data_IF_715493535107
#
_entry.id   IF_715493535107
#
_cell.length_a   1.000
_cell.length_b   1.000
_cell.length_c   1.000
_cell.angle_alpha   90.00
_cell.angle_beta   90.00
_cell.angle_gamma   90.00
#
_symmetry.space_group_name_H-M   'P 1'
#
loop_
_entity.id
_entity.type
_entity.pdbx_description
1 polymer ?
#
# COMPACT_ATOMS: atom_id res chain seq x y z
N UNK A 1 -0.47 -24.80 1.61
CA UNK A 1 0.29 -23.64 2.65
C UNK A 1 1.70 -23.39 2.25
N UNK A 2 2.31 -22.48 2.47
CA UNK A 2 3.72 -21.94 2.16
C UNK A 2 3.46 -20.42 1.24
N UNK A 3 4.43 -20.05 0.69
CA UNK A 3 4.33 -19.05 0.20
C UNK A 3 3.66 -18.56 -1.43
N UNK A 4 3.00 -20.28 -2.09
CA UNK A 4 1.80 -20.19 -2.75
C UNK A 4 0.78 -19.57 -2.28
N UNK A 5 0.66 -20.02 -0.94
CA UNK A 5 -0.86 -19.70 -0.38
C UNK A 5 -0.64 -17.60 0.10
N UNK A 6 0.16 -17.76 0.07
CA UNK A 6 0.49 -16.45 0.52
C UNK A 6 0.39 -15.04 -0.33
N UNK A 7 0.89 -15.13 -1.73
CA UNK A 7 0.50 -14.70 -2.60
C UNK A 7 -0.64 -15.01 -3.65
N UNK A 8 -1.68 -16.06 -2.90
CA UNK A 8 -2.64 -16.00 -3.68
C UNK A 8 -4.04 -15.16 -2.78
N UNK A 9 -3.74 -15.59 -1.46
CA UNK A 9 -3.72 -13.87 -0.48
C UNK A 9 -3.72 -12.96 -0.88
N UNK A 10 -2.48 -12.47 -1.14
CA UNK A 10 -2.41 -10.77 -1.50
C UNK A 10 -3.39 -10.34 -2.56
N UNK A 11 -3.19 -11.63 -3.54
CA UNK A 11 -4.13 -11.20 -4.76
C UNK A 11 -5.36 -10.59 -4.70
N UNK A 12 -6.12 -12.10 -3.49
CA UNK A 12 -7.68 -11.43 -3.22
C UNK A 12 -7.30 -10.28 -2.39
N UNK A 13 -6.51 -10.05 -1.78
CA UNK A 13 -6.93 -8.66 -0.99
C UNK A 13 -6.46 -7.61 -2.08
N UNK A 14 -5.62 -7.37 -3.31
CA UNK A 14 -5.56 -6.47 -4.05
C UNK A 14 -6.76 -6.13 -4.55
N UNK A 15 -7.48 -7.50 -5.25
CA UNK A 15 -8.87 -7.27 -5.61
C UNK A 15 -9.92 -6.62 -5.02
N UNK A 16 -10.22 -7.16 -3.70
CA UNK A 16 -10.64 -6.41 -2.69
C UNK A 16 -10.37 -5.01 -2.17
N UNK A 17 -8.98 -4.42 -2.34
CA UNK A 17 -8.80 -3.03 -2.31
C UNK A 17 -9.01 -2.16 -3.73
N UNK A 18 -8.71 -2.49 -4.90
CA UNK A 18 -9.06 -1.82 -5.97
C UNK A 18 -10.84 -2.16 -5.83
N UNK A 19 -11.31 -2.65 -6.00
CA UNK A 19 -13.02 -2.50 -5.79
C UNK A 19 -13.00 -2.12 -4.76
N UNK A 20 -12.53 -1.76 -3.23
CA UNK A 20 -13.10 -0.74 -2.68
C UNK A 20 -12.63 1.13 -2.59
N UNK A 21 -11.66 0.55 -3.47
CA UNK A 21 -11.36 2.12 -4.21
C UNK A 21 -12.43 2.82 -5.36
N UNK A 22 -12.94 1.78 -6.13
CA UNK A 22 -14.16 2.42 -6.76
C UNK A 22 -15.06 1.61 -6.56
N UNK A 23 -15.36 1.81 -5.55
CA UNK A 23 -17.24 1.82 -5.14
C UNK A 23 -16.99 3.22 -4.29
N UNK A 24 -15.94 3.49 -3.74
CA UNK A 24 -15.46 5.11 -2.91
C UNK A 24 -15.77 6.00 -3.78
N UNK A 25 -15.39 5.83 -5.02
CA UNK A 25 -15.43 7.23 -6.21
C UNK A 25 -16.80 6.92 -6.73
N UNK A 26 -17.27 5.93 -7.17
CA UNK A 26 -18.45 5.51 -7.56
C UNK A 26 -19.62 6.62 -6.75
N UNK A 27 -19.82 5.90 -5.28
CA UNK A 27 -20.64 5.93 -4.68
C UNK A 27 -20.20 7.85 -4.24
N UNK A 28 -19.86 8.10 -4.19
CA UNK A 28 -18.83 9.42 -4.29
C UNK A 28 -19.58 10.40 -5.15
N UNK A 29 -19.04 10.32 -6.28
CA UNK A 29 -20.11 10.79 -7.60
C UNK A 29 -21.04 11.28 -7.31
N UNK A 30 -22.07 9.66 -6.90
CA UNK A 30 -23.45 9.82 -7.05
C UNK A 30 -23.81 10.87 -5.95
N UNK A 31 -23.33 10.90 -4.81
CA UNK A 31 -23.36 11.87 -3.65
C UNK A 31 -23.31 13.45 -3.99
N UNK A 32 -22.11 13.59 -4.56
CA UNK A 32 -21.85 14.98 -4.98
C UNK A 32 -22.39 15.50 -6.23
N UNK A 33 -22.80 14.79 -7.06
CA UNK A 33 -23.88 15.10 -8.25
C UNK A 33 -23.08 15.25 -9.29
N UNK A 34 -21.76 14.77 -9.30
CA UNK A 34 -21.12 14.33 -10.38
C UNK A 34 -19.23 14.14 -10.48
N UNK A 35 -18.11 13.65 -11.14
CA UNK A 35 -17.26 14.05 -10.83
C UNK A 35 -16.94 15.54 -11.26
N UNK A 36 -17.17 16.62 -12.39
CA UNK A 36 -17.01 17.61 -12.08
C UNK A 36 -17.31 18.28 -10.93
N UNK A 37 -18.09 18.12 -9.91
CA UNK A 37 -18.08 18.83 -8.18
C UNK A 37 -17.11 18.77 -7.36
N UNK A 38 -16.41 17.22 -7.59
CA UNK A 38 -15.48 16.67 -7.04
C UNK A 38 -14.41 17.67 -7.04
N UNK A 39 -14.25 17.91 -8.62
CA UNK A 39 -12.90 18.44 -9.22
C UNK A 39 -12.59 19.97 -8.56
N UNK A 40 -14.06 20.25 -8.94
CA UNK A 40 -14.03 21.97 -8.43
C UNK A 40 -13.90 22.40 -7.35
N UNK A 41 -14.34 21.37 -5.76
CA UNK A 41 -14.06 21.11 -4.54
C UNK A 41 -13.10 21.20 -4.27
N UNK A 42 -12.06 20.15 -4.76
CA UNK A 42 -10.49 19.63 -4.36
C UNK A 42 -9.96 21.05 -5.17
N UNK A 43 -10.28 22.06 -6.67
CA UNK A 43 -9.41 23.29 -7.21
C UNK A 43 -9.41 23.69 -6.40
N UNK A 44 -11.07 24.51 -5.63
CA UNK A 44 -11.06 25.59 -4.63
C UNK A 44 -10.76 25.53 -3.04
N UNK A 45 -10.57 23.99 -2.99
CA UNK A 45 -10.00 23.73 -1.87
C UNK A 45 -8.43 23.65 -1.99
N UNK A 46 -7.78 24.22 -2.61
CA UNK A 46 -6.28 24.42 -2.85
C UNK A 46 -5.70 22.61 -3.10
N UNK A 47 -6.72 21.84 -3.08
CA UNK A 47 -5.76 20.19 -2.96
C UNK A 47 -4.81 20.01 -4.10
N UNK A 48 -5.36 20.72 -5.48
CA UNK A 48 -5.11 20.39 -6.89
C UNK A 48 -3.66 21.25 -7.28
N UNK A 49 -2.79 21.55 -5.89
CA UNK A 49 -1.69 22.35 -6.34
C UNK A 49 -0.48 21.24 -6.43
N UNK A 50 -0.08 20.91 -7.98
CA UNK A 50 0.34 19.76 -8.06
C UNK A 50 2.31 20.00 -8.20
N UNK A 51 2.58 20.74 -7.98
CA UNK A 51 3.66 21.24 -8.25
C UNK A 51 4.71 22.12 -7.95
N UNK A 52 4.90 22.09 -6.20
CA UNK A 52 5.90 22.88 -5.97
C UNK A 52 7.64 22.69 -6.08
N UNK A 53 8.17 23.38 -6.76
CA UNK A 53 9.32 23.30 -7.19
C UNK A 53 10.83 24.11 -5.99
N UNK A 54 10.23 24.15 -4.65
CA UNK A 54 11.18 24.69 -3.65
C UNK A 54 12.17 23.65 -3.58
N UNK A 55 13.32 24.15 -3.64
CA UNK A 55 14.51 23.19 -3.22
C UNK A 55 14.83 22.53 -1.78
N UNK A 56 13.95 22.95 -0.77
CA UNK A 56 13.99 22.75 0.58
C UNK A 56 13.66 21.39 0.93
N UNK A 57 14.46 20.34 1.51
CA UNK A 57 14.63 18.41 1.87
C UNK A 57 13.82 18.44 2.58
N UNK A 58 13.54 19.53 3.58
CA UNK A 58 12.54 19.18 4.84
C UNK A 58 11.34 19.55 4.55
N UNK A 59 10.66 19.89 2.91
CA UNK A 59 9.14 19.77 2.59
C UNK A 59 9.24 18.87 2.29
N UNK A 60 8.27 17.88 2.85
CA UNK A 60 8.13 16.40 2.58
C UNK A 60 6.90 16.27 1.07
N UNK A 61 6.44 17.03 0.61
CA UNK A 61 5.76 17.18 -1.05
C UNK A 61 6.42 18.30 -1.68
N UNK A 62 8.27 18.10 -2.52
CA UNK A 62 8.13 19.04 -3.41
C UNK A 62 8.45 17.96 -4.45
N UNK A 63 8.55 18.60 -6.25
CA UNK A 63 9.27 18.23 -6.98
C UNK A 63 10.43 17.37 -6.45
N UNK A 64 11.31 17.55 -5.89
CA UNK A 64 12.29 17.49 -5.63
C UNK A 64 12.66 15.91 -4.83
N UNK A 65 11.92 16.19 -3.55
CA UNK A 65 11.69 15.17 -2.50
C UNK A 65 11.08 13.81 -2.92
N UNK A 66 9.83 14.15 -4.23
CA UNK A 66 8.89 13.26 -4.89
C UNK A 66 10.30 12.10 -6.07
N UNK A 67 11.02 13.56 -6.94
CA UNK A 67 11.63 12.80 -8.03
C UNK A 67 12.72 11.98 -7.33
N UNK A 68 13.57 12.57 -6.89
CA UNK A 68 14.60 12.69 -6.42
C UNK A 68 14.62 11.45 -5.21
N UNK A 69 14.09 12.17 -4.09
CA UNK A 69 13.83 10.81 -2.99
C UNK A 69 13.32 9.73 -2.97
N UNK A 70 12.06 10.07 -4.10
CA UNK A 70 10.91 8.53 -4.33
C UNK A 70 11.91 7.83 -5.42
N UNK A 71 12.24 8.31 -5.69
CA UNK A 71 13.12 7.35 -7.55
C UNK A 71 14.44 6.48 -6.27
N UNK A 72 14.83 7.08 -5.40
CA UNK A 72 16.04 6.31 -4.63
C UNK A 72 15.04 5.26 -3.53
N UNK A 73 14.11 5.59 -3.39
CA UNK A 73 13.33 5.17 -2.52
C UNK A 73 13.06 3.76 -3.14
N UNK A 74 12.37 3.76 -3.97
CA UNK A 74 11.99 3.14 -5.27
C UNK A 74 12.91 1.80 -5.79
N UNK A 75 13.80 2.54 -5.96
CA UNK A 75 14.98 1.83 -6.56
C UNK A 75 15.59 0.68 -5.33
N UNK A 76 16.01 1.26 -4.04
CA UNK A 76 15.95 0.28 -2.62
C UNK A 76 15.00 -0.62 -2.51
N UNK A 77 13.52 0.16 -2.35
CA UNK A 77 12.52 -1.65 -2.71
C UNK A 77 12.54 -2.33 -3.77
N UNK A 78 13.21 -2.07 -5.18
CA UNK A 78 13.11 -3.10 -5.99
C UNK A 78 14.44 -3.66 -6.10
N UNK A 79 15.80 -2.90 -5.59
CA UNK A 79 17.04 -3.70 -5.94
C UNK A 79 17.27 -4.63 -4.98
N UNK A 80 17.47 -3.91 -3.83
CA UNK A 80 17.80 -4.47 -2.30
C UNK A 80 17.42 -5.18 -1.25
N UNK A 81 15.64 -5.11 -1.85
CA UNK A 81 15.07 -5.42 -0.65
C UNK A 81 14.55 -6.67 -0.81
N UNK A 82 15.54 -7.42 0.30
CA UNK A 82 15.00 -8.80 0.48
C UNK A 82 13.95 -9.44 0.08
N UNK A 83 12.50 -9.04 0.33
CA UNK A 83 11.68 -9.84 -0.09
C UNK A 83 11.28 -9.71 -1.62
N UNK A 84 11.63 -8.70 -2.35
CA UNK A 84 11.40 -8.26 -3.63
C UNK A 84 12.21 -9.13 -4.48
N UNK A 85 13.90 -9.67 -3.76
CA UNK A 85 14.71 -10.36 -4.46
C UNK A 85 14.30 -11.68 -4.12
N UNK A 86 13.94 -11.81 -2.79
CA UNK A 86 13.47 -13.52 -3.08
C UNK A 86 12.24 -14.03 -4.07
N UNK A 87 11.35 -12.89 -4.55
CA UNK A 87 10.45 -12.96 -5.25
C UNK A 87 11.11 -13.41 -7.01
N UNK A 88 12.13 -12.75 -7.50
CA UNK A 88 12.65 -12.72 -8.55
C UNK A 88 13.37 -13.80 -9.04
N UNK A 89 13.86 -14.34 -7.87
CA UNK A 89 15.04 -15.26 -7.64
C UNK A 89 14.08 -17.20 -8.04
N UNK A 90 13.06 -16.55 -7.38
CA UNK A 90 11.33 -17.57 -7.42
C UNK A 90 11.02 -17.70 -8.34
N UNK A 91 10.65 -17.14 -9.58
CA UNK A 91 10.65 -17.25 -10.89
C UNK A 91 11.26 -18.50 -12.05
N UNK A 92 10.88 -18.64 -12.85
CA UNK A 92 11.05 -20.02 -13.69
C UNK A 92 12.53 -19.47 -14.06
N UNK A 93 12.21 -18.21 -14.57
CA UNK A 93 13.71 -17.55 -15.86
C UNK A 93 13.20 -16.12 -15.70
N UNK A 94 14.46 -15.39 -16.17
CA UNK A 94 14.84 -14.12 -16.31
C UNK A 94 13.66 -13.20 -16.84
N UNK A 95 12.21 -14.19 -17.78
CA UNK A 95 11.71 -13.34 -18.64
C UNK A 95 10.57 -13.18 -17.71
N UNK A 96 10.36 -14.15 -16.68
CA UNK A 96 9.36 -13.91 -16.34
C UNK A 96 9.56 -13.41 -14.91
N UNK A 97 10.48 -13.11 -14.46
CA UNK A 97 11.16 -12.06 -13.30
C UNK A 97 10.91 -11.08 -13.92
N UNK A 98 11.30 -10.01 -14.64
CA UNK A 98 10.71 -9.04 -15.69
C UNK A 98 9.51 -9.10 -16.14
N UNK A 99 8.80 -9.86 -16.65
CA UNK A 99 7.35 -9.68 -16.50
C UNK A 99 6.85 -9.38 -14.83
N UNK A 100 6.96 -10.03 -14.29
CA UNK A 100 6.39 -10.24 -13.02
C UNK A 100 6.77 -8.10 -12.57
N UNK A 101 7.89 -7.80 -12.47
CA UNK A 101 8.46 -6.72 -12.53
C UNK A 101 7.21 -5.16 -13.15
N UNK A 102 7.50 -5.67 -14.67
CA UNK A 102 6.39 -4.75 -14.94
C UNK A 102 5.10 -4.63 -14.64
N UNK A 103 4.28 -6.33 -14.61
CA UNK A 103 3.18 -6.37 -14.46
C UNK A 103 2.59 -5.65 -12.79
N UNK A 104 4.00 -5.74 -11.87
CA UNK A 104 3.76 -4.98 -10.42
C UNK A 104 3.81 -3.46 -10.73
N UNK A 105 4.74 -3.18 -11.31
CA UNK A 105 4.11 -1.41 -11.73
C UNK A 105 3.23 -0.75 -12.49
N UNK A 106 2.38 -1.52 -13.26
CA UNK A 106 1.27 -1.32 -13.83
C UNK A 106 0.36 -1.24 -12.49
N UNK A 107 0.48 -2.29 -11.80
CA UNK A 107 -0.63 -2.11 -10.64
C UNK A 107 -0.62 -1.37 -9.77
N UNK A 108 0.70 -1.48 -9.32
CA UNK A 108 1.09 0.10 -8.26
C UNK A 108 0.62 1.51 -8.53
N UNK A 109 0.61 1.67 -10.14
CA UNK A 109 0.64 3.00 -10.89
C UNK A 109 -1.53 2.85 -10.44
N UNK A 110 -1.52 1.91 -11.09
CA UNK A 110 -3.57 1.81 -11.06
C UNK A 110 -3.87 1.70 -9.49
N UNK A 111 -3.37 1.36 -8.65
CA UNK A 111 -4.00 1.34 -7.09
C UNK A 111 -3.20 2.81 -6.68
N UNK A 112 -2.38 3.44 -6.87
CA UNK A 112 -2.10 4.78 -6.46
C UNK A 112 -2.56 5.72 -7.16
N UNK A 113 -3.25 5.85 -8.19
CA UNK A 113 -4.49 6.39 -8.72
C UNK A 113 -5.47 6.43 -8.22
N UNK A 114 -6.08 5.10 -7.74
CA UNK A 114 -7.45 5.08 -7.48
C UNK A 114 -7.18 5.87 -5.98
N UNK A 115 -6.08 4.99 -5.16
CA UNK A 115 -5.94 5.77 -3.89
C UNK A 115 -6.38 7.18 -3.33
N UNK A 116 -5.51 7.76 -4.77
CA UNK A 116 -5.35 9.38 -5.28
C UNK A 116 -7.00 9.93 -5.30
N UNK A 117 -7.73 9.25 -6.04
CA UNK A 117 -9.04 9.83 -6.41
C UNK A 117 -10.14 9.22 -5.27
N UNK A 118 -9.71 8.45 -4.67
CA UNK A 118 -10.55 8.10 -3.47
C UNK A 118 -10.33 9.34 -2.72
N UNK A 119 -8.85 9.85 -2.00
CA UNK A 119 -8.84 10.96 -1.52
C UNK A 119 -9.29 12.22 -1.67
N UNK A 120 -9.59 12.24 -3.16
CA UNK A 120 -10.07 13.86 -3.66
C UNK A 120 -11.62 13.36 -3.53
N UNK A 121 -12.29 12.29 -3.46
CA UNK A 121 -13.67 12.50 -3.30
C UNK A 121 -13.80 12.68 -1.51
N UNK A 122 -13.05 11.60 -0.99
CA UNK A 122 -13.11 12.01 0.47
C UNK A 122 -12.76 13.80 0.74
N UNK A 123 -12.30 14.29 0.12
CA UNK A 123 -12.03 15.53 0.09
C UNK A 123 -13.41 16.60 0.10
N UNK A 124 -14.03 16.25 -1.10
CA UNK A 124 -15.02 17.07 -1.54
C UNK A 124 -16.51 16.37 -0.65
N UNK A 125 -16.14 15.09 -0.33
CA UNK A 125 -17.57 14.87 0.71
C UNK A 125 -17.48 15.35 2.60
N UNK A 126 -16.31 15.65 2.97
CA UNK A 126 -16.37 15.86 4.05
C UNK A 126 -15.53 17.40 4.00
N UNK A 127 -15.51 18.15 3.19
CA UNK A 127 -15.41 19.42 3.68
C UNK A 127 -15.90 20.52 3.59
N UNK A 128 -17.53 20.40 4.49
CA UNK A 128 -17.69 21.05 5.17
C UNK A 128 -18.12 20.74 6.75
N UNK A 129 -18.44 18.84 6.60
CA UNK A 129 -18.01 18.27 8.34
C UNK A 129 -16.94 17.22 7.98
N UNK A 130 -16.03 18.17 8.49
CA UNK A 130 -14.39 16.88 8.77
C UNK A 130 -14.74 16.31 10.32
N UNK A 131 -14.67 14.97 9.76
CA UNK A 131 -14.69 13.94 10.78
C UNK A 131 -13.75 13.76 11.63
N UNK A 132 -12.51 14.51 11.39
CA UNK A 132 -10.76 14.18 12.30
C UNK A 132 -11.27 15.78 13.23
N UNK A 133 -12.01 16.74 12.63
CA UNK A 133 -12.50 18.26 13.51
C UNK A 133 -13.27 17.74 14.31
N UNK A 134 -14.60 16.94 14.04
CA UNK A 134 -15.56 16.74 15.16
C UNK A 134 -15.31 15.42 16.11
N UNK A 135 -14.15 14.63 16.40
CA UNK A 135 -13.84 13.82 17.07
C UNK A 135 -14.06 12.55 16.86
N UNK A 136 -15.00 11.79 15.45
CA UNK A 136 -15.44 11.05 15.12
C UNK A 136 -14.10 10.19 14.52
N UNK A 137 -13.04 10.50 14.40
CA UNK A 137 -11.90 10.07 13.97
C UNK A 137 -10.41 10.42 14.68
N UNK A 138 -9.69 9.68 14.85
CA UNK A 138 -8.94 9.96 15.97
C UNK A 138 -7.39 9.95 15.31
N UNK A 139 -7.01 9.54 13.95
CA UNK A 139 -6.26 10.30 13.34
C UNK A 139 -6.26 10.35 11.80
N UNK A 140 -5.54 10.52 10.68
CA UNK A 140 -5.60 10.90 9.25
C UNK A 140 -5.83 9.52 8.43
N UNK A 141 -5.02 8.60 9.51
CA UNK A 141 -4.70 7.17 8.80
C UNK A 141 -6.46 6.69 8.81
N UNK A 142 -7.37 6.76 9.57
CA UNK A 142 -8.37 6.34 9.69
C UNK A 142 -10.48 6.42 8.86
N UNK A 143 -9.43 8.01 8.49
CA UNK A 143 -10.07 8.68 7.44
C UNK A 143 -10.65 8.05 6.49
N UNK A 144 -10.02 7.62 5.44
CA UNK A 144 -10.31 6.11 4.37
C UNK A 144 -11.31 5.42 5.05
N UNK A 145 -10.97 4.20 5.94
CA UNK A 145 -11.75 3.40 6.47
C UNK A 145 -13.34 4.16 6.96
N UNK A 146 -13.38 4.83 7.56
CA UNK A 146 -14.41 5.57 8.00
C UNK A 146 -15.35 6.15 7.22
N UNK A 147 -15.12 6.95 5.89
CA UNK A 147 -15.46 6.95 4.78
C UNK A 147 -16.35 5.89 4.24
N UNK A 148 -15.83 4.86 4.47
CA UNK A 148 -16.17 3.56 3.38
C UNK A 148 -17.44 2.94 4.32
N UNK A 149 -16.92 3.31 5.64
CA UNK A 149 -17.82 2.79 6.88
C UNK A 149 -19.44 3.46 6.49
N UNK A 150 -18.84 4.96 6.36
CA UNK A 150 -20.18 5.76 6.07
C UNK A 150 -20.94 5.73 5.06
N UNK A 151 -20.54 5.66 3.81
CA UNK A 151 -20.77 5.86 2.36
C UNK A 151 -21.26 5.02 1.99
N UNK A 152 -20.98 3.24 2.32
CA UNK A 152 -21.17 1.95 1.85
C UNK A 152 -22.24 1.18 3.19
N UNK A 153 -22.87 2.21 4.39
CA UNK A 153 -23.35 1.73 5.46
C UNK A 153 -24.76 0.31 4.86
N UNK A 154 -25.45 1.59 3.87
CA UNK A 154 -26.70 0.88 3.07
C UNK A 154 -26.02 -1.02 2.64
N UNK A 155 -24.91 -1.31 2.30
CA UNK A 155 -24.61 -2.57 1.79
C UNK A 155 -23.68 -3.04 2.61
N UNK A 156 -24.63 -4.03 3.41
CA UNK A 156 -23.86 -4.70 5.01
C UNK A 156 -22.89 -5.93 4.01
N UNK A 157 -21.77 -5.59 4.87
CA UNK A 157 -20.47 -6.51 4.50
C UNK A 157 -19.78 -6.09 3.97
N UNK A 158 -19.83 -4.95 2.98
CA UNK A 158 -19.08 -4.60 2.04
C UNK A 158 -17.98 -3.51 2.70
N UNK A 159 -18.62 -2.52 3.84
CA UNK A 159 -17.63 -1.45 4.17
C UNK A 159 -16.21 -2.92 5.01
N UNK A 160 -17.14 -4.08 6.11
CA UNK A 160 -16.44 -5.04 6.38
C UNK A 160 -15.23 -5.89 5.41
N UNK A 161 -15.43 -5.96 5.01
CA UNK A 161 -14.63 -6.54 3.93
C UNK A 161 -13.49 -5.71 3.48
N UNK A 162 -13.57 -4.56 2.82
CA UNK A 162 -12.60 -3.58 2.67
C UNK A 162 -11.84 -3.10 3.79
N UNK A 163 -12.46 -3.01 4.87
CA UNK A 163 -11.57 -2.87 5.85
C UNK A 163 -10.56 -4.14 6.53
N UNK A 164 -11.39 -4.93 6.69
CA UNK A 164 -10.58 -6.70 6.37
C UNK A 164 -9.63 -7.03 5.45
N UNK A 165 -9.79 -6.46 4.14
CA UNK A 165 -9.23 -6.51 3.40
C UNK A 165 -7.35 -5.72 3.76
N UNK A 166 -7.68 -4.33 3.82
CA UNK A 166 -6.65 -3.46 4.32
C UNK A 166 -5.78 -3.94 5.40
N UNK A 167 -6.21 -4.29 6.42
CA UNK A 167 -5.89 -4.87 7.62
C UNK A 167 -5.08 -6.45 6.99
N UNK A 168 -5.93 -7.14 6.37
CA UNK A 168 -4.97 -8.42 5.93
C UNK A 168 -3.45 -8.15 5.05
N UNK A 169 -3.97 -7.17 4.08
CA UNK A 169 -2.86 -6.65 3.45
C UNK A 169 -1.74 -6.29 4.64
N UNK A 170 -1.53 -5.40 5.00
CA UNK A 170 -0.88 -4.91 6.38
C UNK A 170 -0.11 -5.79 7.15
N UNK A 171 -0.81 -6.73 7.39
CA UNK A 171 -0.54 -8.02 8.05
C UNK A 171 0.78 -8.62 6.74
N UNK A 172 -0.01 -8.81 5.99
CA UNK A 172 0.85 -9.78 4.61
C UNK A 172 2.66 -9.53 4.32
N UNK A 173 2.45 -7.83 4.47
CA UNK A 173 3.36 -7.23 4.13
C UNK A 173 4.17 -6.65 5.35
N UNK A 174 3.92 -7.11 6.48
CA UNK A 174 4.55 -7.09 8.17
C UNK A 174 5.24 -8.53 7.97
N UNK A 175 4.27 -9.71 7.52
CA UNK A 175 4.94 -10.64 7.72
C UNK A 175 6.15 -11.04 6.56
N UNK A 176 6.07 -10.48 5.46
CA UNK A 176 6.75 -10.65 4.70
C UNK A 176 8.63 -10.17 5.23
N UNK A 177 8.32 -8.85 5.78
CA UNK A 177 9.32 -7.84 6.22
C UNK A 177 10.15 -8.76 7.42
N UNK A 178 9.51 -9.16 8.11
CA UNK A 178 9.91 -10.19 8.95
C UNK A 178 10.42 -11.34 8.91
N UNK A 179 10.20 -12.27 7.84
CA UNK A 179 10.73 -13.28 7.39
C UNK A 179 11.80 -13.03 6.29
N UNK A 180 11.94 -11.75 5.93
CA UNK A 180 12.89 -10.91 5.50
C UNK A 180 14.30 -10.78 6.15
N UNK A 181 14.00 -10.24 7.47
CA UNK A 181 14.95 -9.48 8.15
C UNK A 181 15.18 -10.83 9.30
N UNK A 182 14.43 -12.07 9.21
CA UNK A 182 14.64 -13.25 9.94
C UNK A 182 15.50 -14.06 9.12
N UNK A 183 15.57 -13.99 7.44
CA UNK A 183 16.54 -14.53 6.86
C UNK A 183 18.02 -14.23 6.69
N UNK A 184 18.04 -12.55 6.39
CA UNK A 184 18.82 -11.37 6.35
C UNK A 184 19.97 -11.69 7.93
N UNK A 185 19.29 -12.15 8.69
CA UNK A 185 19.89 -12.17 10.41
C UNK A 185 20.48 -13.39 10.38
N UNK A 186 20.07 -14.78 10.10
CA UNK A 186 20.67 -16.48 9.78
C UNK A 186 21.42 -16.04 8.46
N UNK A 187 21.20 -15.50 7.94
CA UNK A 187 22.28 -16.00 6.48
C UNK A 187 23.73 -14.60 6.90
N UNK A 188 23.57 -13.31 7.32
CA UNK A 188 24.19 -12.58 7.92
C UNK A 188 25.37 -12.44 8.87
N UNK A 189 24.85 -12.86 10.28
CA UNK A 189 25.37 -12.98 11.35
C UNK A 189 24.94 -14.10 11.78
N UNK A 190 23.86 -14.80 12.27
CA UNK A 190 24.36 -16.61 12.67
C UNK A 190 25.40 -17.30 12.21
N UNK A 191 25.39 -17.41 10.62
CA UNK A 191 26.16 -18.62 9.94
C UNK A 191 27.32 -18.13 10.29
N UNK A 192 28.13 -17.22 9.85
CA UNK A 192 29.46 -16.66 9.88
C UNK A 192 30.06 -16.76 11.66
N UNK A 193 29.36 -16.53 12.19
CA UNK A 193 29.61 -16.49 14.08
C UNK A 193 29.62 -18.06 14.20
N UNK A 194 28.34 -18.79 13.65
CA UNK A 194 28.54 -20.53 14.30
C UNK A 194 28.36 -20.95 12.90
N UNK A 195 29.34 -21.46 12.42
CA UNK A 195 29.56 -22.15 11.15
C UNK A 195 29.47 -23.71 11.26
N UNK A 196 29.17 -24.11 12.73
CA UNK A 196 29.40 -25.55 12.75
C UNK A 196 27.77 -26.07 12.95
N UNK A 197 26.70 -25.00 12.83
CA UNK A 197 25.33 -25.32 12.79
C UNK A 197 24.91 -26.14 12.03
N UNK A 198 23.76 -27.28 12.32
CA UNK A 198 23.30 -28.06 11.21
C UNK A 198 22.11 -27.26 10.16
N UNK A 199 21.93 -27.81 9.34
CA UNK A 199 20.92 -27.30 8.18
C UNK A 199 19.33 -27.37 9.02
N UNK A 200 19.34 -28.50 10.08
CA UNK A 200 17.95 -28.51 10.90
C UNK A 200 17.97 -27.57 11.82
N UNK A 201 18.85 -27.29 12.67
CA UNK A 201 19.45 -26.39 13.55
C UNK A 201 19.12 -25.05 13.04
N UNK A 202 19.42 -24.69 11.81
CA UNK A 202 19.75 -23.49 10.70
C UNK A 202 17.58 -23.01 10.85
N UNK A 203 17.30 -23.96 10.29
CA UNK A 203 15.99 -24.53 10.19
C UNK A 203 14.84 -23.85 11.74
N UNK A 204 15.05 -24.59 12.37
CA UNK A 204 14.68 -24.35 14.11
C UNK A 204 14.52 -22.67 14.37
N UNK A 205 16.01 -22.37 14.19
CA UNK A 205 16.17 -20.89 14.26
C UNK A 205 15.31 -19.78 13.50
N UNK A 206 15.41 -20.08 12.30
CA UNK A 206 14.82 -19.28 11.26
C UNK A 206 13.10 -19.34 11.18
N UNK A 207 12.21 -20.89 12.21
CA UNK A 207 11.54 -20.68 12.30
C UNK A 207 10.80 -20.19 13.76
N UNK A 208 11.85 -19.92 14.73
CA UNK A 208 11.80 -19.53 15.83
C UNK A 208 11.85 -18.03 16.17
N UNK A 209 11.92 -17.96 15.45
CA UNK A 209 11.98 -15.81 15.18
C UNK A 209 11.44 -15.45 14.54
#
# INVERSE_FOLDING_TARGET
GGLKAVIWTDVFQMVIMLAGFIAVIARGVVLQGGLGKIWDDNYNGGRLDTFSFDPDPLKRHSFWTIVVGGSLMWVSMYAINQSQVQRYISCKTMTHAKMSLYVNMVGLWITVSLAMFSGLTMYSIYKDCDPLTNKDVGSLDQLLPYLVMDILAEYPGLPGLFVAAAYSGTLSTVSSSINALVAVTVEDFVKPIWPTLSEKQLSWINMSM
#
